data_IF_931052175835
#
_entry.id   IF_931052175835
#
_cell.length_a   1.000
_cell.length_b   1.000
_cell.length_c   1.000
_cell.angle_alpha   90.00
_cell.angle_beta   90.00
_cell.angle_gamma   90.00
#
_symmetry.space_group_name_H-M   'P 1'
#
loop_
_entity.id
_entity.type
_entity.pdbx_description
1 polymer ?
#
# COMPACT_ATOMS: atom_id res chain seq x y z
N UNK A 1 40.95 -2.46 -1.95
CA UNK A 1 39.09 -2.68 -2.05
C UNK A 1 38.79 -3.96 -2.63
N UNK A 2 37.92 -4.58 -1.13
CA UNK A 2 37.69 -5.84 -0.95
C UNK A 2 36.40 -6.23 -2.49
N UNK A 3 36.69 -7.37 -3.42
CA UNK A 3 36.21 -7.81 -4.29
C UNK A 3 34.83 -8.31 -3.76
N UNK A 4 33.68 -7.52 -4.62
CA UNK A 4 32.46 -8.29 -3.92
C UNK A 4 32.21 -9.37 -4.02
N UNK A 5 31.29 -10.38 -3.64
CA UNK A 5 30.66 -12.02 -3.68
C UNK A 5 30.25 -11.65 -4.69
N UNK A 6 30.63 -12.93 -5.56
CA UNK A 6 29.09 -12.74 -7.40
C UNK A 6 28.28 -14.30 -6.18
N UNK A 7 27.07 -14.15 -6.01
CA UNK A 7 25.72 -15.13 -5.37
C UNK A 7 25.90 -15.91 -6.38
N UNK A 8 25.96 -17.11 -6.42
CA UNK A 8 25.13 -18.55 -7.08
C UNK A 8 23.94 -18.60 -6.93
N UNK A 9 22.79 -19.28 -7.72
CA UNK A 9 21.57 -19.35 -7.68
C UNK A 9 21.63 -20.41 -6.80
N UNK A 10 22.11 -21.49 -6.38
CA UNK A 10 22.18 -22.88 -5.26
C UNK A 10 22.07 -22.35 -4.10
N UNK A 11 23.39 -21.16 -3.70
CA UNK A 11 23.22 -20.15 -2.53
C UNK A 11 22.42 -19.80 -1.93
N UNK A 12 21.63 -19.32 -3.16
CA UNK A 12 20.16 -17.72 -2.73
C UNK A 12 19.71 -18.42 -1.11
N UNK A 13 19.21 -19.68 -1.28
CA UNK A 13 18.68 -19.86 0.30
C UNK A 13 19.58 -19.33 1.70
N UNK A 14 20.79 -19.54 1.81
CA UNK A 14 21.66 -19.00 2.62
C UNK A 14 21.86 -17.78 2.73
N UNK A 15 21.88 -17.08 1.39
CA UNK A 15 22.15 -15.50 1.79
C UNK A 15 21.04 -15.32 1.85
N UNK A 16 20.16 -14.97 1.62
CA UNK A 16 18.72 -14.70 2.04
C UNK A 16 18.42 -15.07 3.30
N UNK A 17 18.51 -15.74 3.99
CA UNK A 17 18.76 -16.28 5.59
C UNK A 17 19.82 -15.28 6.40
N UNK A 18 20.53 -15.16 5.55
CA UNK A 18 21.48 -13.78 6.64
C UNK A 18 20.96 -12.40 6.23
N UNK A 19 19.92 -12.09 5.16
CA UNK A 19 19.50 -11.15 4.98
C UNK A 19 18.26 -10.49 5.84
N UNK A 20 17.70 -12.03 6.49
CA UNK A 20 16.54 -11.91 7.69
C UNK A 20 16.67 -10.42 8.17
N UNK A 21 15.76 -9.33 8.22
CA UNK A 21 15.43 -8.53 9.32
C UNK A 21 14.14 -8.40 10.42
N UNK A 22 14.54 -7.84 11.26
CA UNK A 22 13.67 -8.47 12.54
C UNK A 22 12.21 -7.78 12.08
N UNK A 23 12.21 -6.86 11.18
CA UNK A 23 10.54 -6.48 11.11
C UNK A 23 9.39 -7.31 10.30
N UNK A 24 10.60 -8.44 8.97
CA UNK A 24 9.66 -9.76 8.79
C UNK A 24 8.79 -10.27 9.53
N UNK A 25 9.41 -10.23 11.05
CA UNK A 25 8.31 -11.17 11.75
C UNK A 25 7.04 -10.85 11.87
N UNK A 26 6.56 -9.81 11.34
CA UNK A 26 5.51 -9.27 11.05
C UNK A 26 4.99 -9.65 9.49
N UNK A 27 5.56 -10.24 8.97
CA UNK A 27 4.61 -10.58 7.77
C UNK A 27 4.25 -12.44 7.68
N UNK A 28 3.05 -12.20 7.43
CA UNK A 28 2.30 -13.68 8.04
C UNK A 28 1.98 -14.61 6.55
N UNK A 29 2.11 -13.84 5.36
CA UNK A 29 1.57 -14.74 4.18
C UNK A 29 1.64 -13.79 2.92
N UNK A 30 2.07 -14.43 1.87
CA UNK A 30 1.98 -13.44 0.35
C UNK A 30 1.16 -14.84 -0.62
N UNK A 31 0.47 -13.88 -1.06
CA UNK A 31 -0.20 -14.60 -2.52
C UNK A 31 0.93 -13.66 -3.63
N UNK A 32 1.76 -14.56 -4.38
CA UNK A 32 1.88 -14.07 -5.62
C UNK A 32 1.46 -14.65 -6.83
N UNK A 33 1.11 -13.85 -8.03
CA UNK A 33 0.37 -14.09 -9.56
C UNK A 33 1.61 -14.78 -10.02
N UNK A 34 2.92 -14.21 -9.53
CA UNK A 34 4.21 -15.05 -10.70
C UNK A 34 4.97 -16.00 -10.04
N UNK A 35 4.88 -16.45 -8.76
CA UNK A 35 5.24 -17.77 -7.96
C UNK A 35 3.50 -18.80 -8.06
N UNK A 36 2.43 -18.50 -8.78
CA UNK A 36 1.44 -18.92 -9.05
C UNK A 36 0.74 -19.54 -7.19
N UNK A 37 1.13 -19.30 -6.25
CA UNK A 37 0.79 -19.55 -4.92
C UNK A 37 0.75 -18.48 -3.90
N UNK A 38 0.89 -19.17 -2.55
CA UNK A 38 1.32 -18.43 -1.26
C UNK A 38 2.08 -19.30 -0.86
N UNK A 39 3.31 -18.22 -0.49
CA UNK A 39 4.34 -18.21 0.94
C UNK A 39 4.03 -17.58 1.99
N UNK A 40 4.72 -18.44 3.15
CA UNK A 40 4.91 -17.78 4.57
C UNK A 40 6.07 -17.79 5.05
N UNK A 41 7.29 -18.10 4.52
CA UNK A 41 8.34 -17.39 4.76
C UNK A 41 8.54 -15.40 3.74
N UNK A 42 8.99 -14.79 5.13
CA UNK A 42 9.02 -13.51 4.74
C UNK A 42 9.78 -13.80 3.21
N UNK A 43 11.00 -14.27 3.46
CA UNK A 43 11.98 -14.66 2.65
C UNK A 43 11.57 -14.83 0.99
N UNK A 44 10.69 -15.00 0.95
CA UNK A 44 10.32 -15.40 -0.80
C UNK A 44 9.04 -14.48 -0.69
N UNK A 45 8.51 -13.44 0.13
CA UNK A 45 7.67 -12.61 -0.27
C UNK A 45 8.47 -11.30 -0.98
N UNK A 46 8.82 -11.53 -2.29
CA UNK A 46 9.29 -10.18 -2.98
C UNK A 46 8.54 -9.99 -4.52
N UNK A 47 9.26 -9.33 -4.85
CA UNK A 47 8.66 -8.53 -6.16
C UNK A 47 10.02 -8.35 -7.29
N UNK A 48 9.37 -8.81 -8.56
CA UNK A 48 11.03 -8.99 -9.09
C UNK A 48 11.68 -7.16 -9.18
N UNK A 49 12.63 -7.41 -9.37
CA UNK A 49 13.46 -5.95 -9.74
C UNK A 49 12.95 -4.91 -10.96
N UNK A 50 12.31 -5.62 -12.17
CA UNK A 50 11.55 -5.59 -13.46
C UNK A 50 10.58 -5.25 -13.30
N UNK A 51 9.71 -5.73 -12.27
CA UNK A 51 8.16 -4.94 -12.22
C UNK A 51 8.22 -3.35 -12.40
N UNK A 52 7.47 -3.20 -12.99
CA UNK A 52 6.90 -1.42 -13.00
C UNK A 52 6.50 -0.61 -11.65
N UNK A 53 6.06 -1.54 -11.04
CA UNK A 53 5.78 -1.43 -9.59
C UNK A 53 7.06 -0.96 -8.40
N UNK A 54 8.41 -1.22 -8.50
CA UNK A 54 9.46 -1.26 -8.20
C UNK A 54 9.79 -0.23 -8.44
N UNK A 55 10.19 0.44 -9.66
CA UNK A 55 11.26 0.99 -10.53
C UNK A 55 10.59 2.47 -11.23
N UNK A 56 8.47 2.42 -11.36
CA UNK A 56 7.76 3.30 -12.10
C UNK A 56 7.10 3.54 -10.90
N UNK A 57 6.70 2.54 -10.08
CA UNK A 57 5.39 3.05 -9.03
C UNK A 57 4.09 2.77 -10.05
N UNK A 58 3.80 1.90 -11.39
CA UNK A 58 3.52 1.79 -12.17
C UNK A 58 2.35 0.32 -10.82
N UNK A 59 1.59 0.85 -10.59
CA UNK A 59 0.28 -0.03 -9.43
C UNK A 59 -1.00 0.50 -8.97
N UNK A 60 -1.55 -0.13 -8.56
CA UNK A 60 -2.94 0.41 -7.50
C UNK A 60 -2.39 -0.55 -6.24
N UNK A 61 -3.28 -0.21 -5.35
CA UNK A 61 -3.00 -0.67 -3.77
C UNK A 61 -3.96 -0.58 -3.26
N UNK A 62 -4.88 -1.59 -2.12
CA UNK A 62 -4.89 -1.47 -1.18
C UNK A 62 -4.76 -2.08 -0.06
N UNK A 63 -5.65 -1.58 1.17
CA UNK A 63 -4.93 -1.82 2.26
C UNK A 63 -6.45 -1.61 3.42
N UNK A 64 -6.86 -3.04 3.55
CA UNK A 64 -7.49 -3.89 4.52
C UNK A 64 -7.50 -4.07 5.71
N UNK A 65 -8.16 -4.30 6.73
CA UNK A 65 -8.03 -4.37 7.62
C UNK A 65 -9.01 -5.77 8.05
N UNK A 66 -8.21 -6.35 8.52
CA UNK A 66 -9.05 -7.99 8.98
C UNK A 66 -9.05 -8.15 10.75
N UNK A 67 -9.86 -8.19 11.32
CA UNK A 67 -10.23 -8.64 12.58
C UNK A 67 -11.53 -9.82 13.10
N UNK A 68 -10.44 -10.79 13.98
CA UNK A 68 -10.90 -12.09 14.14
C UNK A 68 -11.74 -12.91 12.98
N UNK A 69 -10.80 -12.85 12.22
CA UNK A 69 -11.01 -13.28 10.75
C UNK A 69 -12.31 -12.87 9.83
N UNK A 70 -12.97 -11.43 10.02
CA UNK A 70 -13.54 -10.43 9.42
C UNK A 70 -12.88 -9.73 8.87
N UNK A 71 -13.20 -9.36 7.25
CA UNK A 71 -12.39 -8.68 6.41
C UNK A 71 -13.47 -7.40 6.23
N UNK A 72 -13.08 -6.38 6.59
CA UNK A 72 -13.48 -5.33 6.70
C UNK A 72 -13.98 -4.17 5.29
N UNK A 73 -14.91 -4.29 4.90
CA UNK A 73 -15.33 -3.93 3.56
C UNK A 73 -14.81 -4.35 2.01
N UNK A 74 -14.60 -5.48 2.63
CA UNK A 74 -14.07 -6.37 1.48
C UNK A 74 -14.10 -5.58 -0.06
N UNK A 75 -15.79 -6.02 -0.47
CA UNK A 75 -16.18 -5.11 -1.68
C UNK A 75 -15.48 -3.72 -2.01
N UNK A 76 -16.11 -3.05 -1.25
CA UNK A 76 -16.10 -1.62 -1.39
C UNK A 76 -14.33 -1.10 -1.75
N UNK A 77 -13.73 -1.71 -1.30
CA UNK A 77 -12.30 -1.88 -1.49
C UNK A 77 -11.75 -2.60 -2.47
N UNK A 78 -12.13 -3.75 -3.18
CA UNK A 78 -12.08 -4.14 -4.46
C UNK A 78 -12.81 -3.52 -5.32
N UNK A 79 -13.52 -2.80 -5.65
CA UNK A 79 -14.26 -2.07 -6.13
C UNK A 79 -13.40 -0.58 -6.78
N UNK A 80 -12.77 0.02 -5.35
CA UNK A 80 -12.03 1.57 -5.69
C UNK A 80 -10.52 0.42 -6.61
N UNK A 81 -10.06 -0.44 -5.99
CA UNK A 81 -8.94 -0.86 -6.67
C UNK A 81 -9.47 -1.01 -8.25
N UNK A 82 -10.08 -1.68 -8.33
CA UNK A 82 -10.63 -1.56 -9.78
C UNK A 82 -10.91 -0.28 -10.43
N UNK A 83 -11.55 0.69 -9.93
CA UNK A 83 -11.34 2.11 -10.32
C UNK A 83 -10.14 2.39 -10.67
N UNK A 84 -9.15 2.47 -9.56
CA UNK A 84 -7.68 2.86 -9.46
C UNK A 84 -7.46 2.71 -10.89
N UNK A 85 -7.45 0.90 -11.13
CA UNK A 85 -6.53 0.56 -11.98
C UNK A 85 -7.13 0.87 -13.44
N UNK A 86 -8.38 1.40 -13.56
CA UNK A 86 -8.99 1.27 -14.50
C UNK A 86 -8.63 3.02 -14.66
N UNK A 87 -8.53 3.61 -13.92
CA UNK A 87 -7.92 5.10 -14.13
C UNK A 87 -6.54 5.40 -14.81
N UNK A 88 -5.69 4.40 -14.64
CA UNK A 88 -4.05 4.26 -15.13
C UNK A 88 -4.15 3.41 -16.59
N UNK A 89 -5.50 2.54 -16.83
CA UNK A 89 -5.19 2.02 -17.95
C UNK A 89 -4.64 0.40 -17.73
N UNK A 90 -4.86 0.10 -16.41
CA UNK A 90 -4.36 -1.10 -16.24
C UNK A 90 -4.86 -2.30 -15.98
N UNK A 91 -4.90 -3.53 -16.52
CA UNK A 91 -5.71 -4.69 -16.77
C UNK A 91 -5.33 -5.18 -15.11
N UNK A 92 -7.10 -5.91 -15.16
CA UNK A 92 -7.16 -6.60 -13.71
C UNK A 92 -7.60 -7.59 -14.69
N UNK A 93 -7.13 -8.90 -14.98
CA UNK A 93 -7.41 -10.35 -15.22
C UNK A 93 -8.01 -11.15 -14.42
N UNK A 94 -8.04 -11.09 -13.00
CA UNK A 94 -8.30 -11.57 -11.95
C UNK A 94 -9.89 -11.26 -11.87
N UNK A 95 -11.22 -12.46 -12.26
CA UNK A 95 -12.59 -11.73 -11.53
C UNK A 95 -12.57 -11.71 -9.97
N UNK A 96 -13.50 -10.44 -9.85
CA UNK A 96 -13.97 -10.09 -8.28
C UNK A 96 -14.10 -11.38 -7.31
N UNK A 97 -14.31 -12.52 -7.90
CA UNK A 97 -15.01 -13.77 -6.94
C UNK A 97 -13.19 -14.27 -6.75
N UNK A 98 -12.37 -14.40 -7.69
CA UNK A 98 -11.33 -14.62 -7.69
C UNK A 98 -10.34 -14.24 -6.35
N UNK A 99 -10.57 -12.86 -6.54
CA UNK A 99 -9.68 -11.89 -5.88
C UNK A 99 -10.51 -11.83 -4.18
N UNK A 100 -11.45 -12.03 -4.02
CA UNK A 100 -12.06 -12.01 -2.28
C UNK A 100 -11.62 -13.82 -2.49
N UNK A 101 -11.54 -14.97 -3.06
CA UNK A 101 -10.90 -16.21 -2.47
C UNK A 101 -8.88 -16.25 -2.45
N UNK A 102 -8.36 -15.60 -3.28
CA UNK A 102 -7.59 -14.56 -2.75
C UNK A 102 -7.24 -14.44 -1.77
N UNK A 103 -7.26 -13.10 -1.49
CA UNK A 103 -7.49 -12.68 0.15
C UNK A 103 -7.73 -13.47 1.17
N UNK A 104 -8.67 -14.52 0.91
CA UNK A 104 -9.37 -15.41 1.95
C UNK A 104 -8.17 -16.56 2.61
N UNK A 105 -7.43 -16.79 1.06
CA UNK A 105 -6.78 -17.91 1.33
C UNK A 105 -5.74 -17.38 1.65
N UNK A 106 -4.90 -16.31 1.44
CA UNK A 106 -4.11 -15.29 1.87
C UNK A 106 -4.07 -15.31 3.15
N UNK A 107 -4.88 -14.77 3.74
CA UNK A 107 -5.49 -14.59 5.11
C UNK A 107 -5.16 -16.11 6.17
N UNK A 108 -6.04 -16.92 5.93
CA UNK A 108 -6.03 -18.32 6.06
C UNK A 108 -4.54 -18.91 6.61
N UNK A 109 -3.79 -18.89 5.15
CA UNK A 109 -2.30 -19.19 5.37
C UNK A 109 -1.62 -18.49 6.42
N UNK A 110 -1.70 -17.21 6.34
CA UNK A 110 -1.24 -16.42 7.78
C UNK A 110 -1.14 -17.16 9.36
N UNK A 111 -2.47 -17.71 9.22
CA UNK A 111 -2.52 -17.91 10.65
C UNK A 111 -3.12 -17.24 11.40
N UNK A 112 -3.05 -15.59 11.45
CA UNK A 112 -3.41 -14.63 12.40
C UNK A 112 -4.90 -14.11 12.24
N UNK A 113 -5.63 -14.57 13.25
CA UNK A 113 -7.05 -13.78 13.35
C UNK A 113 -7.03 -12.55 13.51
N UNK A 114 -6.43 -11.64 13.70
CA UNK A 114 -6.07 -10.10 13.16
C UNK A 114 -4.85 -9.72 12.60
N UNK A 115 -4.94 -9.25 11.09
CA UNK A 115 -3.91 -8.52 10.18
C UNK A 115 -4.16 -7.59 9.38
N UNK A 116 -3.04 -6.47 9.09
CA UNK A 116 -3.47 -5.73 7.64
C UNK A 116 -3.41 -6.72 6.53
N UNK A 117 -4.34 -6.30 5.49
CA UNK A 117 -4.07 -6.98 4.11
C UNK A 117 -3.20 -5.90 3.06
N UNK A 118 -2.46 -6.43 2.61
CA UNK A 118 -2.24 -5.27 1.65
C UNK A 118 -2.26 -5.91 0.07
N UNK A 119 -3.45 -5.42 -0.65
CA UNK A 119 -3.31 -5.89 -2.45
C UNK A 119 -2.70 -4.95 -3.35
N UNK A 120 -1.59 -5.27 -3.57
CA UNK A 120 -0.80 -4.46 -5.06
C UNK A 120 -1.11 -5.34 -6.25
N UNK A 121 -1.60 -4.30 -7.31
CA UNK A 121 -2.02 -5.00 -8.89
C UNK A 121 -0.63 -3.79 -8.95
N UNK A 122 -0.06 -4.42 -10.03
CA UNK A 122 1.52 -4.43 -10.66
C UNK A 122 0.57 -4.06 -12.23
N UNK A 123 1.48 -2.98 -12.58
CA UNK A 123 1.49 -3.30 -14.29
C UNK A 123 2.16 -4.99 -14.97
N UNK A 124 3.28 -5.63 -14.03
CA UNK A 124 4.33 -6.22 -14.35
C UNK A 124 5.34 -6.53 -14.42
N UNK A 125 5.93 -7.40 -14.05
CA UNK A 125 7.55 -7.45 -14.86
C UNK A 125 7.80 -7.10 -16.59
N UNK A 126 8.27 -6.66 -16.54
CA UNK A 126 8.76 -6.28 -18.09
C UNK A 126 10.07 -5.37 -18.93
N UNK A 127 10.05 -4.41 -19.43
CA UNK A 127 11.64 -3.64 -19.40
C UNK A 127 11.55 -2.77 -18.55
N UNK A 128 13.03 -2.12 -18.37
CA UNK A 128 13.33 -1.24 -17.59
C UNK A 128 12.82 0.14 -17.73
N UNK A 129 12.17 0.61 -19.22
CA UNK A 129 12.12 1.54 -19.69
C UNK A 129 10.81 2.05 -18.97
N UNK A 130 9.72 3.21 -19.71
CA UNK A 130 8.58 4.02 -19.05
C UNK A 130 7.02 2.96 -19.72
N UNK A 131 7.57 2.64 -20.93
CA UNK A 131 6.46 2.33 -21.93
C UNK A 131 5.59 0.67 -20.89
N UNK A 132 4.63 1.29 -20.96
CA UNK A 132 3.50 0.25 -20.00
C UNK A 132 3.35 -1.35 -21.20
N UNK A 133 3.10 -0.45 -22.06
CA UNK A 133 3.35 -1.91 -23.32
C UNK A 133 4.30 -3.14 -22.97
N UNK A 134 5.03 -2.97 -22.56
CA UNK A 134 6.27 -3.20 -22.62
C UNK A 134 6.05 -4.73 -21.15
N UNK A 135 5.32 -4.61 -20.31
CA UNK A 135 5.00 -5.58 -19.62
C UNK A 135 3.99 -6.75 -20.12
N UNK A 136 4.32 -7.62 -20.30
CA UNK A 136 3.12 -8.64 -21.20
C UNK A 136 2.11 -8.82 -20.07
N UNK A 137 2.30 -8.78 -18.83
CA UNK A 137 1.44 -9.92 -17.74
C UNK A 137 1.13 -8.86 -16.67
N UNK A 138 0.08 -8.08 -16.00
CA UNK A 138 -0.30 -7.74 -14.68
C UNK A 138 0.49 -8.90 -13.42
N UNK A 139 0.87 -8.26 -12.53
CA UNK A 139 1.46 -9.08 -11.34
C UNK A 139 0.32 -8.61 -10.47
N UNK A 140 0.16 -9.53 -9.48
CA UNK A 140 -1.00 -9.62 -8.03
C UNK A 140 0.01 -10.29 -6.79
N UNK A 141 -0.43 -9.16 -6.06
CA UNK A 141 0.40 -9.88 -4.45
C UNK A 141 -0.49 -9.40 -3.72
N UNK A 142 -0.67 -10.56 -2.47
CA UNK A 142 -1.69 -10.31 -1.18
C UNK A 142 -0.86 -10.60 -0.63
N UNK A 143 -0.52 -9.14 0.90
CA UNK A 143 0.26 -9.56 1.52
C UNK A 143 -1.07 -9.36 2.83
N UNK A 144 -0.45 -10.69 3.96
CA UNK A 144 -1.30 -10.48 4.99
C UNK A 144 0.02 -10.31 6.16
N UNK A 145 -0.03 -8.85 6.92
CA UNK A 145 0.74 -8.34 7.93
C UNK A 145 0.51 -8.17 9.18
N UNK A 146 1.18 -7.85 10.49
CA UNK A 146 1.13 -7.35 11.56
C UNK A 146 -0.09 -6.19 11.11
N UNK A 147 -1.62 -5.99 12.38
CA UNK A 147 -2.47 -5.06 12.23
C UNK A 147 -1.49 -4.62 13.95
N UNK A 148 -1.02 -3.06 13.58
CA UNK A 148 -1.02 -2.41 14.62
C UNK A 148 -1.95 -1.97 15.68
N UNK A 149 -1.92 -1.71 17.03
CA UNK A 149 -2.82 -0.77 17.46
C UNK A 149 -3.33 0.43 16.96
N UNK A 150 -4.48 1.09 16.95
CA UNK A 150 -4.61 2.11 16.37
C UNK A 150 -4.11 3.36 16.89
N UNK A 151 -4.25 4.71 16.34
CA UNK A 151 -3.45 5.67 16.71
C UNK A 151 -4.19 6.35 17.83
N UNK A 152 -5.28 6.47 17.81
CA UNK A 152 -6.46 6.34 19.28
C UNK A 152 -6.61 6.29 20.46
N UNK A 153 -5.60 4.51 20.69
CA UNK A 153 -5.65 3.93 21.45
C UNK A 153 -4.57 3.99 22.05
N UNK A 154 -3.71 4.69 21.37
CA UNK A 154 -2.00 4.95 21.85
C UNK A 154 -2.28 6.61 22.37
N UNK A 155 -3.02 7.45 21.82
CA UNK A 155 -3.45 8.85 21.81
C UNK A 155 -4.56 9.05 21.97
N UNK A 156 -5.05 9.00 23.52
CA UNK A 156 -6.80 8.93 23.54
C UNK A 156 -7.03 11.01 23.61
N UNK A 157 -5.90 11.42 24.20
CA UNK A 157 -5.75 12.86 24.48
C UNK A 157 -5.63 13.76 22.37
N UNK A 158 -5.30 13.05 21.60
CA UNK A 158 -5.21 13.53 20.17
C UNK A 158 -4.15 13.41 20.07
N UNK A 159 -4.04 14.31 18.56
CA UNK A 159 -2.96 13.95 17.69
C UNK A 159 -2.49 15.81 17.68
N UNK A 160 -1.37 15.59 17.43
CA UNK A 160 -0.14 16.93 17.08
C UNK A 160 0.04 17.28 15.93
N UNK A 161 -1.03 18.41 15.17
CA UNK A 161 -0.93 18.38 13.65
C UNK A 161 -0.48 19.53 13.10
N UNK A 162 0.60 19.54 12.12
CA UNK A 162 0.97 20.42 11.11
C UNK A 162 0.75 20.49 9.83
N UNK A 163 0.67 21.97 9.13
CA UNK A 163 0.89 22.04 7.89
C UNK A 163 2.13 21.41 7.71
N UNK A 164 1.80 20.72 6.06
CA UNK A 164 3.10 20.25 5.53
C UNK A 164 2.90 21.29 4.42
N UNK A 165 4.27 21.28 4.04
CA UNK A 165 5.45 22.02 2.82
C UNK A 165 4.96 21.06 2.07
N UNK A 166 4.96 19.57 1.87
CA UNK A 166 4.74 19.25 0.57
C UNK A 166 3.22 19.14 0.10
N UNK A 167 3.06 19.76 -1.16
CA UNK A 167 1.62 20.01 -1.99
C UNK A 167 0.97 18.07 -1.72
N UNK A 168 -0.20 18.45 -2.06
CA UNK A 168 -1.30 17.02 -2.28
C UNK A 168 -0.50 16.36 -3.88
N UNK A 169 -0.95 15.00 -3.98
CA UNK A 169 -1.15 15.34 -5.39
C UNK A 169 -2.04 15.87 -6.14
N UNK A 170 -1.53 16.19 -7.46
CA UNK A 170 -2.76 17.17 -8.25
C UNK A 170 -3.60 16.66 -8.46
N UNK A 171 -5.13 16.75 -9.05
CA UNK A 171 -6.11 16.29 -9.12
C UNK A 171 -6.31 15.34 -9.83
N UNK A 172 -5.80 15.08 -10.73
CA UNK A 172 -6.01 14.20 -11.48
C UNK A 172 -5.39 12.60 -10.77
N UNK A 173 -4.63 12.53 -9.95
CA UNK A 173 -3.89 11.44 -9.31
C UNK A 173 -4.41 11.67 -7.80
N UNK A 174 -5.60 12.22 -7.38
CA UNK A 174 -5.38 12.73 -5.35
C UNK A 174 -6.65 11.40 -5.42
N UNK A 175 -7.27 11.14 -6.62
CA UNK A 175 -8.50 9.84 -6.70
C UNK A 175 -7.70 8.14 -6.56
N UNK A 176 -6.88 8.41 -7.48
CA UNK A 176 -6.15 6.72 -7.66
C UNK A 176 -5.18 6.83 -6.69
N UNK A 177 -6.03 5.29 -5.68
CA UNK A 177 -4.68 4.90 -4.86
C UNK A 177 -3.66 3.95 -5.60
N UNK A 178 -2.78 4.79 -6.54
CA UNK A 178 -1.46 4.32 -6.77
C UNK A 178 -0.39 4.23 -5.85
N UNK A 179 0.88 3.44 -6.48
CA UNK A 179 1.93 2.94 -5.92
C UNK A 179 3.15 3.78 -5.71
N UNK A 180 2.68 5.42 -6.82
CA UNK A 180 3.74 6.41 -6.72
C UNK A 180 3.52 7.22 -5.43
N UNK A 181 3.49 7.01 -4.08
CA UNK A 181 3.70 7.72 -2.92
C UNK A 181 5.01 8.18 -2.06
N UNK A 182 5.32 8.53 -2.41
CA UNK A 182 6.68 9.51 -2.39
C UNK A 182 5.95 10.63 -1.72
N UNK A 183 5.27 11.80 -2.40
CA UNK A 183 4.48 12.86 -1.85
C UNK A 183 3.96 12.33 -0.33
N UNK A 184 3.59 10.99 -0.54
CA UNK A 184 2.69 10.94 1.09
C UNK A 184 4.21 10.06 2.02
N UNK A 185 5.30 9.41 1.30
CA UNK A 185 6.43 9.59 2.07
C UNK A 185 6.97 10.74 2.78
N UNK A 186 7.26 11.68 1.76
CA UNK A 186 7.85 12.85 2.42
C UNK A 186 7.20 13.50 3.28
N UNK A 187 5.44 13.62 3.15
CA UNK A 187 4.64 14.02 4.25
C UNK A 187 5.23 13.47 5.72
N UNK A 188 4.92 11.93 5.64
CA UNK A 188 4.73 11.88 6.74
C UNK A 188 6.76 11.51 7.33
N UNK A 189 7.85 12.02 6.63
CA UNK A 189 9.04 11.94 7.02
C UNK A 189 8.71 13.64 8.04
N UNK A 190 8.10 14.76 7.07
CA UNK A 190 8.12 15.89 7.50
C UNK A 190 7.50 15.82 9.07
N UNK A 191 6.44 14.96 9.44
CA UNK A 191 5.72 14.67 10.62
C UNK A 191 6.55 14.28 11.72
N UNK A 192 7.34 13.55 11.36
CA UNK A 192 8.40 12.96 12.35
C UNK A 192 9.60 14.10 12.57
N UNK A 193 10.00 14.17 11.50
CA UNK A 193 11.42 15.80 11.35
C UNK A 193 10.61 17.02 12.79
N UNK A 194 9.62 17.36 12.25
CA UNK A 194 8.96 18.48 13.03
C UNK A 194 8.38 18.11 14.83
N UNK A 195 8.37 16.41 14.89
CA UNK A 195 8.28 16.22 16.24
C UNK A 195 6.42 15.91 15.94
N UNK A 196 5.57 15.93 15.36
CA UNK A 196 4.40 15.80 15.60
C UNK A 196 3.60 14.74 15.07
N UNK A 197 2.30 14.90 14.99
CA UNK A 197 1.68 12.49 14.82
C UNK A 197 1.71 12.62 13.33
N UNK A 198 0.87 14.01 12.69
CA UNK A 198 0.78 14.10 11.11
C UNK A 198 0.78 15.73 10.80
N UNK A 199 0.76 15.66 9.22
CA UNK A 199 0.49 16.48 8.45
C UNK A 199 -0.58 16.69 7.70
N UNK A 200 -1.03 18.01 7.36
CA UNK A 200 -1.92 17.90 6.60
C UNK A 200 -1.36 19.10 5.40
N UNK A 201 -1.87 18.01 4.02
CA UNK A 201 -1.94 19.39 3.25
C UNK A 201 -3.23 20.39 2.30
N UNK A 202 -2.79 21.44 1.84
CA UNK A 202 -3.54 21.89 1.42
C UNK A 202 -4.02 21.87 -0.48
N UNK A 203 -4.74 22.24 -1.16
CA UNK A 203 -4.49 22.14 -2.66
C UNK A 203 -4.04 22.89 -2.99
N UNK A 204 -3.99 23.61 -4.41
CA UNK A 204 -3.83 24.37 -5.41
C UNK A 204 -4.35 25.74 -5.29
N UNK A 205 -5.68 25.70 -4.41
CA UNK A 205 -6.70 27.14 -4.11
C UNK A 205 -6.43 26.99 -2.85
N UNK A 206 -5.50 26.34 -1.80
CA UNK A 206 -5.72 26.89 -0.33
C UNK A 206 -6.26 26.43 0.20
N UNK A 207 -7.44 25.27 -0.26
CA UNK A 207 -8.90 24.01 0.44
C UNK A 207 -7.46 23.04 1.10
N UNK A 208 -8.05 22.55 2.90
CA UNK A 208 -7.73 21.62 3.51
C UNK A 208 -8.21 20.05 2.44
N UNK A 209 -7.34 19.64 2.37
CA UNK A 209 -7.15 18.08 1.48
C UNK A 209 -6.81 16.92 2.51
N UNK A 210 -6.03 16.39 2.31
CA UNK A 210 -5.68 14.66 3.33
C UNK A 210 -4.14 15.55 4.06
N UNK A 211 -3.77 14.42 4.78
CA UNK A 211 -2.64 13.76 5.63
C UNK A 211 -1.73 12.96 4.31
N UNK A 212 -1.03 12.27 5.10
CA UNK A 212 0.23 11.42 4.37
C UNK A 212 -0.78 10.23 4.04
N UNK A 213 -1.35 10.02 4.90
CA UNK A 213 -2.50 8.24 4.40
C UNK A 213 -3.77 8.79 5.83
N UNK A 214 -4.04 9.58 5.97
CA UNK A 214 -5.27 10.05 6.42
C UNK A 214 -6.32 11.31 6.04
N UNK A 215 -7.45 11.26 6.35
CA UNK A 215 -8.36 12.06 5.80
C UNK A 215 -8.49 12.85 6.97
N UNK A 216 -9.13 13.97 6.55
CA UNK A 216 -8.90 15.30 7.65
C UNK A 216 -10.30 15.37 7.41
N UNK A 217 -11.21 15.80 8.93
CA UNK A 217 -12.59 16.38 8.48
C UNK A 217 -12.63 17.94 9.74
N UNK A 218 -13.44 18.85 9.70
CA UNK A 218 -14.07 19.66 10.91
C UNK A 218 -15.51 19.22 11.48
N UNK A 219 -15.76 18.92 12.76
CA UNK A 219 -16.69 19.03 13.46
C UNK A 219 -16.99 20.74 13.84
N UNK A 220 -18.06 20.93 13.38
CA UNK A 220 -18.84 22.32 13.41
C UNK A 220 -19.54 22.71 14.96
N UNK A 221 -19.31 23.50 15.45
CA UNK A 221 -20.28 23.88 16.94
C UNK A 221 -22.00 23.09 16.71
N UNK A 222 -22.39 23.68 15.41
CA UNK A 222 -23.59 23.00 15.04
C UNK A 222 -23.83 21.40 14.60
N UNK A 223 -22.80 20.92 15.18
CA UNK A 223 -22.63 19.17 14.68
C UNK A 223 -22.44 19.05 13.28
N UNK A 224 -22.60 19.91 12.47
CA UNK A 224 -22.04 19.46 11.30
C UNK A 224 -20.66 18.82 10.94
N UNK A 225 -20.46 17.58 10.15
CA UNK A 225 -19.25 17.09 10.08
C UNK A 225 -18.79 17.63 8.55
N UNK A 226 -17.76 18.51 7.97
CA UNK A 226 -17.49 18.99 7.23
C UNK A 226 -15.97 18.37 6.83
N UNK A 227 -16.06 18.11 5.54
CA UNK A 227 -14.86 17.21 5.18
C UNK A 227 -14.49 17.39 3.85
N UNK A 228 -13.36 17.60 3.03
CA UNK A 228 -12.94 17.67 1.69
C UNK A 228 -13.43 17.24 0.49
N UNK A 229 -13.88 17.90 -1.00
CA UNK A 229 -14.10 17.06 -1.77
C UNK A 229 -13.96 16.31 -2.05
N UNK A 230 -14.92 15.23 -2.33
CA UNK A 230 -13.97 13.45 -2.72
C UNK A 230 -13.10 13.49 -3.90
N UNK A 231 -13.41 14.41 -4.93
CA UNK A 231 -12.52 14.74 -6.15
C UNK A 231 -11.30 14.99 -6.08
N UNK A 232 -11.01 15.59 -4.56
CA UNK A 232 -10.04 15.98 -4.46
C UNK A 232 -8.66 15.30 -3.39
N UNK A 233 -9.58 14.58 -2.77
CA UNK A 233 -8.81 13.22 -1.84
C UNK A 233 -9.38 11.78 -2.51
N UNK A 234 -8.56 10.71 -1.67
CA UNK A 234 -8.75 9.58 -1.62
C UNK A 234 -10.21 9.26 -0.81
N UNK A 235 -11.07 8.93 -1.35
CA UNK A 235 -11.92 8.32 -0.42
C UNK A 235 -12.13 6.73 -0.34
#
# INVERSE_FOLDING_TARGET
MSTLPILPAPEWPAWMQRARAPHQAGYYAMFSSLLGGIVTDPLLMQVPVDDHLVHRGDGVFETIKCVEHGIYLLGEHLDRLHASASAIGLACPWPRETLVDLVRQTVRAGGHPCCLIRILLSRGPGSMGVNPYDCPTPGLYILAHELKPSFMAQHPAGARVAISRIPIKPSFFATIKACNYLPNALMKKEAVDLGVDFTLAFDEHGRLAEGATENAGILTEAGDLRVPQPARILA
#
